data_IF_197291790033
#
_entry.id   IF_197291790033
#
_cell.length_a   1.000
_cell.length_b   1.000
_cell.length_c   1.000
_cell.angle_alpha   90.00
_cell.angle_beta   90.00
_cell.angle_gamma   90.00
#
_symmetry.space_group_name_H-M   'P 1'
#
loop_
_entity.id
_entity.type
_entity.pdbx_description
1 polymer ?
#
# COMPACT_ATOMS: atom_id res chain seq x y z
N UNK A 1 -14.43 16.99 -6.91
CA UNK A 1 -13.12 15.52 -6.74
C UNK A 1 -12.30 15.80 -7.72
N UNK A 2 -10.91 16.05 -7.31
CA UNK A 2 -9.81 15.70 -8.20
C UNK A 2 -9.72 14.38 -8.21
N UNK A 3 -10.12 13.60 -9.04
CA UNK A 3 -9.31 12.14 -9.60
C UNK A 3 -8.26 12.16 -9.76
N UNK A 4 -7.30 11.63 -9.08
CA UNK A 4 -5.97 11.14 -9.42
C UNK A 4 -6.31 10.87 -10.99
N UNK A 5 -5.20 11.25 -11.71
CA UNK A 5 -5.00 10.27 -13.06
C UNK A 5 -4.51 9.19 -12.84
N UNK A 6 -3.52 9.11 -12.04
CA UNK A 6 -2.43 7.50 -11.54
C UNK A 6 -2.00 7.68 -10.20
N UNK A 7 -1.33 6.57 -9.78
CA UNK A 7 -0.82 6.62 -8.41
C UNK A 7 0.97 5.49 -8.68
N UNK A 8 1.69 5.64 -7.51
CA UNK A 8 2.71 4.74 -7.15
C UNK A 8 2.22 3.95 -6.13
N UNK A 9 2.28 2.64 -6.41
CA UNK A 9 2.08 1.93 -5.57
C UNK A 9 3.58 1.20 -4.96
N UNK A 10 4.18 1.25 -3.64
CA UNK A 10 5.69 0.44 -3.31
C UNK A 10 5.06 -0.58 -2.46
N UNK A 11 5.65 -1.72 -3.09
CA UNK A 11 5.41 -3.09 -2.01
C UNK A 11 6.90 -3.26 -1.87
N UNK A 12 6.99 -3.52 -0.05
CA UNK A 12 8.35 -4.30 0.08
C UNK A 12 8.30 -5.77 -0.05
N UNK A 13 9.43 -6.14 -0.79
CA UNK A 13 10.05 -7.20 -1.23
C UNK A 13 10.71 -8.06 -0.02
N UNK A 14 11.08 -7.89 1.13
CA UNK A 14 11.21 -8.16 2.32
C UNK A 14 10.73 -9.44 2.88
N UNK A 15 11.42 -10.88 3.43
CA UNK A 15 10.71 -11.69 3.93
C UNK A 15 9.63 -11.16 5.01
N UNK A 16 10.14 -10.58 5.98
CA UNK A 16 9.02 -9.92 7.23
C UNK A 16 8.01 -8.97 6.65
N UNK A 17 7.93 -8.67 5.20
CA UNK A 17 6.64 -8.40 4.72
C UNK A 17 5.73 -9.52 4.25
N UNK A 18 5.92 -10.84 3.98
CA UNK A 18 5.58 -12.08 3.90
C UNK A 18 5.75 -12.22 2.31
N UNK A 19 7.08 -11.46 2.02
CA UNK A 19 7.46 -11.67 0.83
C UNK A 19 8.13 -13.30 0.72
N UNK A 20 7.74 -14.22 -0.17
CA UNK A 20 7.90 -15.50 -0.35
C UNK A 20 7.44 -16.63 0.40
N UNK A 21 6.75 -16.24 1.66
CA UNK A 21 6.00 -16.74 2.56
C UNK A 21 4.67 -17.19 2.32
N UNK A 22 4.54 -18.58 2.45
CA UNK A 22 2.94 -19.08 1.94
C UNK A 22 2.46 -19.10 3.03
N UNK A 23 2.42 -18.68 4.31
CA UNK A 23 1.38 -18.61 5.20
C UNK A 23 1.57 -16.94 5.19
N UNK A 24 1.29 -16.42 4.41
CA UNK A 24 0.98 -15.08 4.12
C UNK A 24 0.31 -14.66 2.88
N UNK A 25 -0.55 -13.25 3.03
CA UNK A 25 -0.71 -13.09 1.48
C UNK A 25 -0.13 -11.94 0.21
N UNK A 26 1.45 -12.25 0.94
CA UNK A 26 2.71 -11.20 0.29
C UNK A 26 2.57 -11.98 -1.65
N UNK A 27 2.36 -12.89 -1.74
CA UNK A 27 2.42 -13.21 -3.66
C UNK A 27 0.97 -12.60 -3.89
N UNK A 28 -0.09 -13.02 -3.47
CA UNK A 28 -1.24 -12.26 -3.63
C UNK A 28 -1.56 -10.90 -3.91
N UNK A 29 -0.69 -10.18 -2.96
CA UNK A 29 -0.48 -9.00 -3.14
C UNK A 29 0.21 -8.26 -4.10
N UNK A 30 1.10 -8.88 -4.40
CA UNK A 30 2.24 -8.41 -5.33
C UNK A 30 1.45 -8.71 -7.04
N UNK A 31 1.03 -10.14 -7.17
CA UNK A 31 0.24 -10.59 -8.11
C UNK A 31 -0.98 -9.58 -8.33
N UNK A 32 -1.62 -9.23 -7.38
CA UNK A 32 -2.98 -8.42 -7.56
C UNK A 32 -2.02 -6.55 -7.61
N UNK A 33 -1.07 -6.20 -7.15
CA UNK A 33 -0.77 -4.79 -7.67
C UNK A 33 -0.35 -4.60 -9.18
N UNK A 34 0.30 -6.07 -9.80
CA UNK A 34 0.94 -6.48 -10.78
C UNK A 34 -0.54 -6.11 -12.18
N UNK A 35 -2.06 -7.04 -11.39
CA UNK A 35 -2.91 -6.83 -12.41
C UNK A 35 -3.56 -5.45 -11.98
N UNK A 36 -3.22 -4.32 -11.21
CA UNK A 36 -4.22 -2.93 -11.46
C UNK A 36 -3.20 -2.24 -12.42
N UNK A 37 -2.19 -2.63 -11.76
CA UNK A 37 -0.62 -1.55 -12.52
C UNK A 37 -1.09 -1.66 -14.23
N UNK A 38 -1.14 -2.99 -14.17
CA UNK A 38 -1.53 -3.50 -15.88
C UNK A 38 -2.49 -2.86 -16.50
N UNK A 39 -3.51 -2.97 -15.68
CA UNK A 39 -5.00 -2.64 -15.91
C UNK A 39 -5.26 -0.69 -15.79
N UNK A 40 -4.01 -0.33 -15.26
CA UNK A 40 -3.86 1.22 -14.99
C UNK A 40 -3.30 2.29 -16.69
N UNK A 41 -4.00 3.21 -17.02
CA UNK A 41 -2.92 4.21 -17.70
C UNK A 41 -1.34 4.54 -16.92
N UNK A 42 -1.82 4.68 -15.85
CA UNK A 42 -0.72 5.47 -14.98
C UNK A 42 -0.15 5.30 -13.58
N UNK A 43 -0.50 3.77 -13.55
CA UNK A 43 -0.61 2.75 -12.54
C UNK A 43 1.29 2.51 -12.40
N UNK A 44 2.07 2.53 -11.60
CA UNK A 44 3.62 2.16 -11.25
C UNK A 44 3.55 1.28 -10.10
N UNK A 45 4.00 0.29 -10.01
CA UNK A 45 4.48 -0.72 -9.34
C UNK A 45 6.02 -0.50 -9.12
N UNK A 46 6.28 -0.03 -7.50
CA UNK A 46 7.64 -0.59 -7.36
C UNK A 46 7.92 -1.52 -5.91
N UNK A 47 9.17 -2.06 -6.08
CA UNK A 47 9.67 -3.18 -5.26
C UNK A 47 10.67 -2.51 -4.34
N UNK A 48 10.85 -2.42 -2.74
CA UNK A 48 11.66 -1.82 -2.50
C UNK A 48 12.24 -2.81 -1.26
N UNK A 49 12.81 -2.54 -0.40
CA UNK A 49 13.23 -2.65 0.87
C UNK A 49 12.32 -2.25 1.88
N UNK A 50 12.43 -2.54 3.26
CA UNK A 50 10.97 -2.27 4.37
C UNK A 50 10.96 -0.76 4.50
N UNK A 51 10.19 0.13 4.00
CA UNK A 51 10.17 2.14 4.15
C UNK A 51 9.94 2.24 5.46
N UNK A 52 9.36 1.12 6.61
CA UNK A 52 9.45 1.34 7.98
C UNK A 52 10.34 1.46 8.52
N UNK A 53 12.12 1.50 8.07
CA UNK A 53 12.79 1.13 8.95
C UNK A 53 12.93 0.18 9.98
N UNK A 54 13.87 0.32 11.12
CA UNK A 54 13.58 0.19 12.54
C UNK A 54 12.02 -0.62 12.65
N UNK A 55 10.76 0.44 12.53
CA UNK A 55 9.77 0.29 12.82
C UNK A 55 8.97 -1.55 12.09
N UNK A 56 10.06 -1.78 11.29
CA UNK A 56 9.89 -3.27 10.37
C UNK A 56 9.49 -4.29 11.77
N UNK A 57 10.44 -4.37 12.12
CA UNK A 57 11.21 -5.34 12.74
C UNK A 57 10.34 -5.57 14.39
N UNK A 58 9.19 -4.83 14.50
CA UNK A 58 8.46 -4.87 15.85
C UNK A 58 6.96 -5.00 15.13
N UNK A 59 7.00 -5.66 13.84
CA UNK A 59 5.22 -5.73 13.49
C UNK A 59 5.41 -7.28 13.36
N UNK A 60 3.89 -7.99 13.33
CA UNK A 60 3.60 -9.10 12.40
C UNK A 60 4.13 -8.97 11.48
N UNK A 61 4.60 -10.43 10.85
CA UNK A 61 5.11 -10.88 9.36
C UNK A 61 3.62 -9.98 8.11
N UNK A 62 3.40 -9.56 7.89
CA UNK A 62 2.51 -9.07 7.41
C UNK A 62 2.62 -8.25 5.95
N UNK A 63 2.49 -8.22 4.58
CA UNK A 63 2.25 -6.95 3.54
C UNK A 63 1.95 -5.79 3.80
N UNK A 64 2.68 -4.58 3.67
CA UNK A 64 2.62 -2.97 3.64
C UNK A 64 2.49 -2.25 2.11
N UNK A 65 1.52 -1.65 1.68
CA UNK A 65 1.91 -0.74 0.55
C UNK A 65 1.86 0.56 1.02
N UNK A 66 2.89 1.13 0.31
CA UNK A 66 2.64 2.55 0.36
C UNK A 66 1.77 2.72 -0.77
N UNK A 67 0.82 3.96 -1.35
CA UNK A 67 0.29 4.55 -2.14
C UNK A 67 0.50 6.34 -2.40
N UNK A 68 1.00 6.64 -3.47
CA UNK A 68 1.18 7.94 -3.65
C UNK A 68 0.37 8.06 -4.82
N UNK A 69 -1.03 8.62 -4.38
CA UNK A 69 -1.61 9.40 -5.85
C UNK A 69 -1.15 10.16 -6.47
N UNK A 70 -1.33 10.28 -8.03
CA UNK A 70 -0.40 11.32 -8.92
C UNK A 70 -1.34 11.36 -9.89
N UNK A 71 -1.01 12.56 -10.42
CA UNK A 71 -1.21 13.21 -12.09
C UNK A 71 -0.56 12.56 -12.81
N UNK A 72 -0.95 12.75 -14.19
CA UNK A 72 -0.46 12.66 -15.14
C UNK A 72 1.03 12.55 -15.39
N UNK A 73 1.89 13.77 -14.90
CA UNK A 73 2.96 14.30 -14.68
C UNK A 73 4.11 13.65 -13.90
N UNK A 74 3.07 12.69 -12.61
CA UNK A 74 3.30 11.65 -11.94
C UNK A 74 3.86 12.94 -10.76
N UNK A 75 3.16 13.78 -10.79
CA UNK A 75 3.43 15.03 -9.57
C UNK A 75 2.46 14.76 -8.19
N UNK A 76 2.78 14.38 -7.13
CA UNK A 76 2.07 14.00 -5.92
C UNK A 76 0.48 15.23 -5.80
N UNK A 77 -0.55 14.00 -5.88
CA UNK A 77 -1.78 15.43 -5.57
C UNK A 77 -2.21 15.13 -4.35
N UNK A 78 -1.51 14.37 -3.34
CA UNK A 78 -1.82 14.33 -2.25
C UNK A 78 -1.11 13.66 -0.82
N UNK A 79 -1.15 13.68 0.28
CA UNK A 79 -0.17 12.34 1.06
C UNK A 79 -0.29 10.82 0.55
N UNK A 80 1.22 10.55 0.69
CA UNK A 80 1.40 9.03 0.59
C UNK A 80 0.00 8.03 2.11
N UNK A 81 -0.45 7.08 1.19
CA UNK A 81 -1.14 6.12 2.06
C UNK A 81 -0.69 5.19 2.52
N UNK A 82 -0.17 5.01 4.06
CA UNK A 82 0.47 3.39 4.27
C UNK A 82 -0.77 2.41 4.25
N UNK A 83 -0.73 1.46 3.53
CA UNK A 83 -1.92 0.47 3.81
C UNK A 83 -1.68 -0.82 4.52
N UNK A 84 -1.76 -1.38 5.47
CA UNK A 84 -1.93 -2.49 6.08
C UNK A 84 -1.48 -2.13 7.27
N UNK A 85 -1.51 -3.54 8.16
CA UNK A 85 -1.08 -4.80 7.67
C UNK A 85 -2.11 -5.62 6.80
N UNK A 86 -1.73 -6.27 5.58
CA UNK A 86 -2.85 -6.83 4.97
C UNK A 86 -2.71 -8.67 5.24
N UNK A 87 -3.56 -9.20 5.59
CA UNK A 87 -3.19 -10.25 6.44
C UNK A 87 -4.61 -11.45 5.77
N UNK A 88 -5.57 -10.84 4.56
CA UNK A 88 -6.00 -11.97 4.55
C UNK A 88 -6.35 -11.48 2.56
N UNK A 89 -6.84 -12.80 2.25
CA UNK A 89 -7.40 -12.08 0.94
C UNK A 89 -8.76 -11.24 0.78
N UNK A 90 -8.97 -11.20 1.43
CA UNK A 90 -10.58 -10.11 1.37
C UNK A 90 -9.36 -8.23 1.57
N UNK A 91 -8.15 -8.39 2.58
CA UNK A 91 -7.47 -7.21 2.49
C UNK A 91 -6.78 -6.75 1.24
N UNK A 92 -6.54 -7.77 0.33
CA UNK A 92 -6.14 -7.61 -0.92
C UNK A 92 -7.10 -7.21 -2.09
N UNK A 93 -7.86 -8.15 -2.17
CA UNK A 93 -9.38 -7.73 -2.96
C UNK A 93 -10.09 -6.45 -2.52
N UNK A 94 -9.53 -6.03 -0.92
CA UNK A 94 -10.26 -4.39 -0.95
C UNK A 94 -8.71 -3.28 -1.27
N UNK A 95 -7.66 -4.02 -0.95
CA UNK A 95 -6.64 -2.63 -1.83
C UNK A 95 -7.12 -2.49 -3.26
N UNK A 96 -7.06 -3.68 -3.84
CA UNK A 96 -7.34 -3.72 -5.22
C UNK A 96 -8.63 -3.28 -6.26
N UNK A 97 -9.18 -2.89 -5.32
CA UNK A 97 -10.90 -1.99 -5.42
C UNK A 97 -10.59 -0.87 -5.45
N UNK A 98 -9.99 -0.44 -4.36
CA UNK A 98 -9.66 0.87 -3.75
C UNK A 98 -8.63 1.69 -4.81
N UNK A 99 -7.88 0.79 -5.49
CA UNK A 99 -7.00 1.44 -6.73
C UNK A 99 -7.60 1.11 -7.97
N UNK A 100 -8.20 0.51 -7.98
CA UNK A 100 -9.14 0.48 -9.78
C UNK A 100 -10.00 1.42 -9.60
N UNK A 101 -10.72 1.87 -8.55
CA UNK A 101 -12.01 2.80 -8.50
C UNK A 101 -11.00 4.46 -8.51
N UNK A 102 -9.73 4.51 -8.85
CA UNK A 102 -9.03 6.04 -8.97
C UNK A 102 -9.59 6.70 -7.88
N UNK A 103 -10.43 7.11 -6.75
CA UNK A 103 -10.67 7.76 -5.86
C UNK A 103 -9.77 6.82 -4.64
N UNK A 104 -8.66 7.75 -4.68
CA UNK A 104 -7.98 7.34 -3.53
C UNK A 104 -7.92 8.05 -2.38
N UNK A 105 -8.82 8.35 -1.73
CA UNK A 105 -9.05 9.20 -0.52
C UNK A 105 -9.08 7.65 0.39
N UNK A 106 -8.30 8.12 1.63
CA UNK A 106 -8.06 6.43 2.43
C UNK A 106 -8.93 6.45 3.42
N UNK A 107 -10.10 6.76 3.51
CA UNK A 107 -11.49 6.54 4.00
C UNK A 107 -11.98 6.00 3.14
N UNK A 108 -12.16 5.42 2.03
CA UNK A 108 -12.69 4.61 1.38
C UNK A 108 -12.06 2.91 1.69
N UNK A 109 -10.83 3.28 2.47
CA UNK A 109 -10.27 1.91 2.81
C UNK A 109 -10.81 1.42 3.78
N UNK A 110 -10.98 -0.15 3.95
CA UNK A 110 -11.54 -0.74 5.68
C UNK A 110 -10.39 -0.26 6.37
N UNK A 111 -10.93 0.47 7.59
CA UNK A 111 -10.11 0.67 9.06
C UNK A 111 -9.05 0.21 9.22
N UNK A 112 -9.01 -1.13 9.29
CA UNK A 112 -7.97 -2.00 9.95
C UNK A 112 -6.45 -2.05 8.80
N UNK A 113 -7.51 -1.26 7.52
CA UNK A 113 -6.24 -1.45 6.43
C UNK A 113 -5.15 0.33 6.71
N UNK A 114 -5.75 0.84 7.96
CA UNK A 114 -5.29 2.27 8.11
C UNK A 114 -3.97 1.74 9.26
N UNK A 115 -4.32 1.03 10.38
CA UNK A 115 -3.69 1.04 11.02
C UNK A 115 -2.21 0.91 11.62
N UNK A 116 -1.45 0.78 10.47
CA UNK A 116 -0.10 1.29 10.87
C UNK A 116 0.42 2.70 10.32
N UNK A 117 -0.66 3.12 9.43
CA UNK A 117 -0.33 4.79 9.44
C UNK A 117 -0.51 5.68 10.22
N UNK A 118 -1.59 5.46 11.01
CA UNK A 118 -1.99 5.84 12.21
C UNK A 118 -0.57 5.40 13.92
N UNK A 119 -0.14 4.58 13.39
CA UNK A 119 0.76 4.45 14.74
C UNK A 119 2.39 5.18 13.99
N UNK A 120 2.43 5.07 12.79
CA UNK A 120 3.54 5.66 12.09
C UNK A 120 3.34 7.32 12.50
N UNK A 121 2.03 8.08 11.96
CA UNK A 121 2.07 9.13 12.37
C UNK A 121 2.03 9.55 13.72
N UNK A 122 2.03 8.61 14.90
CA UNK A 122 1.65 8.71 16.28
C UNK A 122 3.39 8.89 16.94
N UNK A 123 4.77 8.42 15.66
CA UNK A 123 5.36 8.24 16.30
C UNK A 123 6.30 9.49 15.54
N UNK A 124 5.73 10.34 14.71
CA UNK A 124 6.33 11.50 14.47
C UNK A 124 6.23 12.66 15.12
N UNK A 125 4.86 12.43 16.02
CA UNK A 125 4.53 13.81 16.90
C UNK A 125 5.23 13.59 18.30
N UNK A 126 6.39 12.90 18.53
CA UNK A 126 7.24 12.97 19.70
C UNK A 126 8.19 14.14 19.46
N UNK A 127 8.47 15.10 20.41
CA UNK A 127 9.17 16.08 20.00
C UNK A 127 11.05 15.32 20.56
#
# INVERSE_FOLDING_TARGET
>A
MASCSGFTALSCVSARCGAGDPATVGAEVVAELRAVVRASTDGVLVGTGCVLGAGCAARPVAPVVVVQPCDDQRRPTSCAVLVGPLRTSADVAALGAWLRAGDLDPRLLPVHLLDQARRAGFRRARP
#
